data_IF_182079890556
#
_entry.id   IF_182079890556
#
_cell.length_a   1.000
_cell.length_b   1.000
_cell.length_c   1.000
_cell.angle_alpha   90.00
_cell.angle_beta   90.00
_cell.angle_gamma   90.00
#
_symmetry.space_group_name_H-M   'P 1'
#
loop_
_entity.id
_entity.type
_entity.pdbx_description
1 polymer ?
#
# COMPACT_ATOMS: atom_id res chain seq x y z
N UNK A 1 33.63 16.80 -23.01
CA UNK A 1 32.79 17.42 -22.31
C UNK A 1 31.79 15.72 -21.87
N UNK A 2 31.99 16.00 -20.24
CA UNK A 2 31.20 14.70 -19.70
C UNK A 2 29.58 15.04 -19.46
N UNK A 3 29.14 13.28 -19.85
CA UNK A 3 27.83 13.36 -19.73
C UNK A 3 27.34 13.37 -18.41
N UNK A 4 26.14 13.94 -17.94
CA UNK A 4 25.64 14.31 -16.49
C UNK A 4 24.87 12.65 -16.40
N UNK A 5 25.48 11.92 -15.87
CA UNK A 5 24.26 10.57 -15.45
C UNK A 5 23.09 10.73 -15.50
N UNK A 6 22.38 9.66 -15.39
CA UNK A 6 21.23 9.74 -14.74
C UNK A 6 20.68 10.56 -13.68
N UNK A 7 20.32 12.19 -13.46
CA UNK A 7 19.73 12.78 -12.63
C UNK A 7 18.69 12.06 -11.71
N UNK A 8 19.40 11.68 -10.24
CA UNK A 8 18.45 11.17 -9.21
C UNK A 8 17.43 12.48 -9.03
N UNK A 9 15.82 12.28 -9.38
CA UNK A 9 15.14 12.96 -9.25
C UNK A 9 14.20 13.03 -8.07
N UNK A 10 15.02 13.75 -6.95
CA UNK A 10 14.83 13.80 -5.73
C UNK A 10 13.55 15.58 -6.17
N UNK A 11 12.70 14.99 -6.15
CA UNK A 11 11.13 15.71 -6.17
C UNK A 11 11.39 16.47 -4.91
N UNK A 12 10.87 17.98 -5.10
CA UNK A 12 11.28 18.72 -3.54
C UNK A 12 10.55 18.13 -2.36
N UNK A 13 9.39 17.04 -2.52
CA UNK A 13 8.56 16.90 -0.91
C UNK A 13 8.92 15.22 -0.84
N UNK A 14 10.16 15.43 -1.02
CA UNK A 14 10.84 13.29 -1.16
C UNK A 14 11.34 13.65 0.65
N UNK A 15 12.00 14.64 0.66
CA UNK A 15 12.81 14.99 2.21
C UNK A 15 11.41 15.42 3.14
N UNK A 16 10.14 15.73 3.17
CA UNK A 16 9.73 15.00 4.23
C UNK A 16 9.25 13.55 4.71
N UNK A 17 9.79 12.61 3.76
CA UNK A 17 10.01 11.11 3.93
C UNK A 17 11.16 11.06 4.22
N UNK A 18 11.93 11.25 4.39
CA UNK A 18 13.13 10.85 4.91
C UNK A 18 13.78 10.82 6.25
N UNK A 19 13.30 9.34 6.94
CA UNK A 19 13.47 9.21 7.92
C UNK A 19 13.70 7.91 8.51
N UNK A 20 14.58 7.42 9.36
CA UNK A 20 15.12 5.99 9.06
C UNK A 20 13.98 5.23 9.83
N UNK A 21 12.69 5.54 10.29
CA UNK A 21 11.91 4.86 10.27
C UNK A 21 11.26 3.84 9.05
N UNK A 22 11.31 5.03 7.98
CA UNK A 22 10.58 4.81 6.94
C UNK A 22 11.90 3.68 6.04
N UNK A 23 12.86 4.48 5.78
CA UNK A 23 13.65 3.79 5.02
C UNK A 23 14.06 2.53 5.45
N UNK A 24 13.99 1.82 6.60
CA UNK A 24 14.02 0.05 7.15
C UNK A 24 12.35 -0.47 7.77
N UNK A 25 11.82 0.77 6.76
CA UNK A 25 10.23 0.16 6.76
C UNK A 25 10.18 -1.57 5.75
N UNK A 26 10.26 -2.64 6.39
CA UNK A 26 9.58 -3.71 5.37
C UNK A 26 8.26 -3.80 4.69
N UNK A 27 8.45 -4.68 3.91
CA UNK A 27 7.38 -5.51 3.23
C UNK A 27 8.03 -6.70 2.76
N UNK A 28 7.41 -7.76 3.15
CA UNK A 28 6.21 -7.72 4.59
C UNK A 28 7.13 -7.71 5.79
N UNK A 29 5.50 -7.78 6.53
CA UNK A 29 6.58 -6.77 8.19
C UNK A 29 6.32 -7.98 8.79
N UNK A 30 6.61 -8.01 10.23
CA UNK A 30 5.97 -9.12 11.11
C UNK A 30 4.39 -9.31 10.92
N UNK A 31 3.85 -8.31 10.68
CA UNK A 31 2.07 -8.48 10.49
C UNK A 31 1.81 -8.91 9.15
N UNK A 32 3.06 -9.00 7.90
CA UNK A 32 2.45 -9.82 6.37
C UNK A 32 2.36 -8.70 6.02
N UNK A 33 1.80 -8.52 4.62
CA UNK A 33 1.88 -7.62 3.57
C UNK A 33 0.98 -6.69 3.90
N UNK A 34 1.54 -5.52 3.55
CA UNK A 34 1.04 -3.95 3.38
C UNK A 34 0.96 -3.16 1.75
N UNK A 35 1.53 -4.19 1.13
CA UNK A 35 1.16 -4.04 -0.19
C UNK A 35 2.34 -4.29 -1.38
N UNK A 36 2.82 -4.29 -2.54
CA UNK A 36 3.55 -4.66 -3.18
C UNK A 36 3.01 -6.05 -4.02
N UNK A 37 3.68 -6.54 -5.30
CA UNK A 37 3.34 -7.61 -5.48
C UNK A 37 3.15 -8.84 -4.66
N UNK A 38 1.79 -9.57 -4.40
CA UNK A 38 1.98 -10.58 -3.93
C UNK A 38 2.09 -11.71 -4.82
N UNK A 39 2.82 -13.11 -4.59
CA UNK A 39 2.34 -13.92 -5.16
C UNK A 39 1.61 -14.81 -4.68
N UNK A 40 0.75 -16.13 -5.82
CA UNK A 40 -0.18 -16.61 -5.11
C UNK A 40 0.62 -18.11 -4.75
N UNK A 41 1.94 -18.39 -4.96
CA UNK A 41 2.51 -19.34 -5.28
C UNK A 41 3.06 -19.44 -3.60
N UNK A 42 3.03 -20.08 -2.92
CA UNK A 42 3.59 -20.36 -1.58
C UNK A 42 5.04 -20.74 -1.58
N UNK A 43 6.10 -19.90 -0.88
CA UNK A 43 7.19 -19.93 -0.91
C UNK A 43 7.74 -21.57 -0.42
N UNK A 44 8.44 -22.37 -1.22
CA UNK A 44 8.88 -23.84 -0.80
C UNK A 44 9.86 -24.08 0.14
N UNK A 45 9.58 -24.23 1.64
CA UNK A 45 10.31 -23.90 3.02
C UNK A 45 11.71 -24.53 2.03
N UNK A 46 12.78 -24.08 2.09
CA UNK A 46 13.97 -24.51 1.25
C UNK A 46 14.44 -25.84 2.66
N UNK A 47 15.66 -26.83 2.38
CA UNK A 47 15.72 -28.06 2.70
C UNK A 47 15.84 -27.25 4.46
N UNK A 48 15.82 -28.71 5.48
CA UNK A 48 15.86 -28.04 7.08
C UNK A 48 17.59 -27.05 7.06
N UNK A 49 18.22 -27.15 6.45
CA UNK A 49 19.47 -26.51 7.01
C UNK A 49 20.01 -25.03 6.77
N UNK A 50 18.64 -24.49 5.38
CA UNK A 50 18.66 -23.16 5.15
C UNK A 50 17.71 -22.12 6.14
N UNK A 51 17.92 -21.17 6.03
CA UNK A 51 16.96 -20.01 7.12
C UNK A 51 16.04 -19.66 5.87
N UNK A 52 14.82 -20.40 6.85
CA UNK A 52 14.00 -20.66 6.14
C UNK A 52 12.76 -19.47 6.21
N UNK A 53 13.32 -19.42 4.52
CA UNK A 53 12.60 -17.71 3.93
C UNK A 53 11.39 -17.35 4.31
N UNK A 54 10.43 -18.58 4.46
CA UNK A 54 8.61 -18.22 4.74
C UNK A 54 8.48 -17.12 5.80
N UNK A 55 9.43 -16.61 6.55
CA UNK A 55 9.05 -15.57 7.77
C UNK A 55 9.14 -14.16 6.99
N UNK A 56 10.00 -14.38 6.01
CA UNK A 56 10.40 -13.21 5.16
C UNK A 56 9.55 -12.96 3.77
N UNK A 57 8.40 -13.80 3.91
CA UNK A 57 8.06 -13.78 2.74
C UNK A 57 6.47 -13.77 3.05
N UNK A 58 6.01 -13.43 3.78
CA UNK A 58 5.17 -13.09 4.48
C UNK A 58 3.85 -13.95 4.30
N UNK A 59 4.18 -15.53 4.35
CA UNK A 59 3.08 -16.37 4.51
C UNK A 59 3.48 -17.05 5.78
N UNK A 60 2.74 -17.89 6.30
CA UNK A 60 2.40 -19.05 7.73
C UNK A 60 1.96 -20.19 7.32
N UNK A 61 2.93 -20.70 7.42
CA UNK A 61 3.09 -22.08 6.40
C UNK A 61 2.15 -22.41 4.80
N UNK A 62 0.68 -22.18 4.15
CA UNK A 62 0.36 -22.29 3.52
C UNK A 62 -0.73 -21.37 3.56
N UNK A 63 -0.78 -20.70 4.71
CA UNK A 63 -1.44 -19.29 4.50
C UNK A 63 -0.95 -18.23 4.41
N UNK A 64 -1.63 -16.96 3.55
CA UNK A 64 -0.55 -15.84 3.30
C UNK A 64 -1.65 -14.99 4.23
N UNK A 65 0.01 -14.22 4.75
CA UNK A 65 -0.16 -13.02 5.75
C UNK A 65 -0.17 -11.82 5.05
N UNK A 66 -2.10 -11.11 5.59
CA UNK A 66 -1.93 -9.57 4.72
C UNK A 66 -2.22 -8.49 5.98
N UNK A 67 -1.41 -7.81 6.06
CA UNK A 67 -1.49 -6.98 7.34
C UNK A 67 -3.23 -6.30 7.25
N UNK A 68 -3.45 -6.32 8.61
CA UNK A 68 -4.83 -5.28 9.06
C UNK A 68 -4.36 -3.60 8.52
N UNK A 69 -3.53 -3.13 8.11
CA UNK A 69 -2.96 -2.05 7.72
C UNK A 69 -2.70 -2.12 6.71
N UNK A 70 -3.18 -2.00 5.30
CA UNK A 70 -2.82 -2.16 3.61
C UNK A 70 -3.78 -0.52 2.78
N UNK A 71 -2.78 -0.73 1.65
CA UNK A 71 -3.87 -0.03 0.81
C UNK A 71 -5.09 -0.30 0.29
N UNK A 72 -5.77 -1.40 0.77
CA UNK A 72 -6.87 -1.38 0.37
C UNK A 72 -6.90 -1.81 -1.35
N UNK A 73 -6.35 -1.85 -1.56
CA UNK A 73 -5.77 -2.16 -3.11
C UNK A 73 -5.32 -4.24 -2.97
N UNK A 74 -6.22 -4.63 -4.54
CA UNK A 74 -5.66 -6.26 -4.27
C UNK A 74 -4.55 -5.99 -4.74
N UNK A 75 -3.34 -6.57 -4.21
CA UNK A 75 -1.59 -6.92 -4.77
C UNK A 75 -1.59 -8.33 -5.82
N UNK A 76 -2.55 -8.98 -5.52
CA UNK A 76 -2.33 -10.50 -5.95
C UNK A 76 -1.77 -10.51 -7.40
N UNK A 77 -0.70 -11.12 -7.44
CA UNK A 77 -0.10 -11.48 -8.87
C UNK A 77 -1.08 -12.53 -9.92
N UNK A 78 -1.35 -11.49 -10.79
CA UNK A 78 -2.45 -12.83 -11.31
C UNK A 78 -1.32 -13.19 -12.72
N UNK A 79 -0.63 -12.58 -13.27
CA UNK A 79 0.50 -12.94 -14.22
C UNK A 79 1.75 -12.58 -14.06
N UNK A 80 3.06 -12.47 -14.68
CA UNK A 80 4.44 -12.01 -14.02
C UNK A 80 4.56 -11.32 -14.39
N UNK A 81 4.47 -9.95 -13.13
CA UNK A 81 4.64 -8.69 -13.08
C UNK A 81 3.35 -8.02 -13.00
N UNK A 82 2.59 -8.37 -13.17
CA UNK A 82 0.82 -8.16 -13.19
C UNK A 82 0.33 -8.44 -12.12
N UNK A 83 -0.78 -7.41 -11.61
CA UNK A 83 -1.51 -7.82 -10.09
C UNK A 83 -2.92 -7.27 -10.36
N UNK A 84 -3.35 -8.01 -10.27
CA UNK A 84 -5.26 -7.39 -9.92
C UNK A 84 -5.55 -5.89 -9.92
N UNK A 85 -5.24 -5.50 -8.80
CA UNK A 85 -5.25 -3.96 -9.20
C UNK A 85 -6.84 -3.70 -8.42
N UNK A 86 -7.85 -4.58 -8.18
CA UNK A 86 -9.22 -4.13 -7.86
C UNK A 86 -8.76 -3.12 -6.29
N UNK A 87 -9.74 -2.42 -6.18
CA UNK A 87 -9.99 -1.52 -5.45
C UNK A 87 -10.90 -1.75 -4.17
N UNK A 88 -10.42 -1.40 -2.75
CA UNK A 88 -11.99 -1.59 -1.92
C UNK A 88 -12.29 -0.55 -0.92
N UNK A 89 -13.07 -0.27 -0.71
CA UNK A 89 -12.93 1.19 0.79
C UNK A 89 -12.92 0.00 2.19
N UNK A 90 -13.25 -1.15 2.16
CA UNK A 90 -13.56 -1.62 3.49
C UNK A 90 -12.50 -3.69 3.00
N UNK A 91 -11.92 -3.66 4.54
CA UNK A 91 -11.16 -4.69 4.21
C UNK A 91 -11.82 -6.06 4.48
N UNK A 92 -12.97 -6.52 4.91
CA UNK A 92 -13.73 -7.81 4.68
C UNK A 92 -13.61 -7.65 3.30
N UNK A 93 -14.26 -6.57 2.55
CA UNK A 93 -14.36 -6.95 1.07
C UNK A 93 -13.38 -7.23 -0.07
N UNK A 94 -12.11 -6.90 0.51
CA UNK A 94 -10.48 -7.01 0.10
C UNK A 94 -10.22 -8.71 0.20
N UNK A 95 -10.31 -8.76 1.74
CA UNK A 95 -10.22 -10.39 1.75
C UNK A 95 -11.37 -11.30 1.26
N UNK A 96 -12.47 -11.00 1.03
CA UNK A 96 -13.13 -11.91 0.36
C UNK A 96 -12.58 -12.26 -1.59
N UNK A 97 -12.50 -11.18 -1.76
CA UNK A 97 -12.03 -10.57 -2.66
C UNK A 97 -10.83 -11.15 -3.38
N UNK A 98 -9.55 -11.91 -2.09
CA UNK A 98 -8.54 -12.71 -2.43
C UNK A 98 -9.14 -13.79 -2.57
N UNK A 99 -9.54 -14.38 -1.60
CA UNK A 99 -10.30 -15.95 -1.29
C UNK A 99 -10.83 -16.37 -2.61
N UNK A 100 -12.00 -15.50 -2.71
CA UNK A 100 -12.99 -15.69 -3.38
C UNK A 100 -12.21 -15.54 -5.53
N UNK A 101 -11.88 -14.87 -5.39
CA UNK A 101 -11.51 -14.46 -6.71
C UNK A 101 -9.81 -15.18 -7.26
N UNK A 102 -9.08 -14.94 -6.12
CA UNK A 102 -7.84 -15.53 -6.17
C UNK A 102 -7.10 -16.79 -5.53
N UNK A 103 -8.75 -16.99 -4.99
CA UNK A 103 -7.91 -18.94 -4.37
C UNK A 103 -7.15 -18.70 -3.51
N UNK A 104 -6.70 -17.13 -2.74
CA UNK A 104 -5.68 -17.65 -2.13
C UNK A 104 -5.77 -17.33 -0.43
N UNK A 105 -5.48 -18.58 0.25
CA UNK A 105 -5.96 -19.08 1.35
C UNK A 105 -4.94 -17.80 2.46
N UNK A 106 -5.91 -16.84 3.09
CA UNK A 106 -5.63 -15.82 4.05
C UNK A 106 -5.44 -16.68 5.92
N UNK A 107 -4.30 -16.02 6.16
CA UNK A 107 -4.65 -16.47 7.73
C UNK A 107 -5.71 -15.51 8.20
N UNK A 108 -6.35 -16.13 9.05
CA UNK A 108 -7.31 -15.55 9.74
C UNK A 108 -7.21 -14.37 10.52
N UNK A 109 -7.52 -13.45 10.31
CA UNK A 109 -7.34 -11.59 11.12
C UNK A 109 -7.74 -12.02 12.48
N UNK A 110 -6.81 -11.01 13.31
CA UNK A 110 -7.71 -11.50 15.18
C UNK A 110 -8.86 -9.89 14.81
N UNK A 111 -10.48 -10.69 15.44
CA UNK A 111 -11.41 -9.51 15.67
C UNK A 111 -10.31 -8.66 16.88
N UNK A 112 -10.78 -7.62 16.15
CA UNK A 112 -10.06 -6.49 17.42
C UNK A 112 -9.80 -4.76 16.73
N UNK A 113 -9.36 -4.26 17.38
CA UNK A 113 -8.39 -3.02 17.09
C UNK A 113 -6.89 -3.18 16.53
N UNK A 114 -6.29 -2.16 15.38
CA UNK A 114 -5.40 -2.32 14.69
C UNK A 114 -4.26 -2.12 15.93
N UNK A 115 -2.84 -2.99 16.26
CA UNK A 115 -1.71 -2.47 17.17
C UNK A 115 -1.23 -1.42 16.72
N UNK A 116 -0.71 -0.60 17.70
CA UNK A 116 0.04 0.57 17.15
C UNK A 116 1.30 0.32 16.55
N UNK A 117 2.07 -0.52 17.14
CA UNK A 117 3.28 -0.60 16.35
C UNK A 117 2.83 -1.53 14.62
N UNK A 118 2.01 -2.37 14.34
CA UNK A 118 1.28 -2.84 12.91
C UNK A 118 1.27 -1.72 12.25
N UNK A 119 0.15 -0.85 12.91
CA UNK A 119 -0.40 0.64 12.26
C UNK A 119 0.86 1.30 11.89
N UNK A 120 2.01 1.67 12.48
CA UNK A 120 3.01 2.26 12.75
C UNK A 120 4.13 1.44 11.51
N UNK A 121 4.40 0.07 11.39
CA UNK A 121 5.05 -0.44 10.37
C UNK A 121 4.25 -0.49 8.61
N UNK A 122 2.83 -0.40 9.14
CA UNK A 122 2.33 -0.22 7.67
C UNK A 122 2.20 1.31 7.66
N UNK A 123 2.01 2.41 7.96
CA UNK A 123 1.97 3.71 7.64
C UNK A 123 3.40 3.56 6.80
N UNK A 124 4.41 3.25 7.64
CA UNK A 124 6.32 3.02 6.94
C UNK A 124 6.26 3.02 5.82
N UNK A 125 5.53 1.63 5.16
CA UNK A 125 6.02 0.75 4.56
C UNK A 125 5.47 1.26 3.58
N UNK A 126 3.97 1.84 3.60
CA UNK A 126 3.33 2.41 2.34
C UNK A 126 3.64 4.32 2.35
N UNK A 127 4.38 4.64 3.28
CA UNK A 127 4.77 5.86 2.70
C UNK A 127 6.50 5.62 1.95
N UNK A 128 6.97 4.77 2.63
CA UNK A 128 8.32 4.26 1.48
C UNK A 128 8.17 3.84 -0.03
N UNK A 129 6.89 2.74 0.03
CA UNK A 129 5.64 2.66 -1.36
C UNK A 129 6.02 3.59 -2.49
N UNK A 130 5.23 4.78 -1.54
CA UNK A 130 4.99 5.98 -2.40
C UNK A 130 5.92 6.81 -2.73
N UNK A 131 7.00 6.92 -1.66
CA UNK A 131 8.20 8.13 -1.85
C UNK A 131 9.32 7.74 -2.78
N UNK A 132 9.36 6.41 -2.68
CA UNK A 132 9.96 5.73 -4.26
C UNK A 132 9.63 5.01 -5.10
N UNK A 133 8.37 5.73 -5.49
CA UNK A 133 7.38 5.70 -6.75
C UNK A 133 6.83 3.87 -7.11
N UNK A 134 7.11 3.37 -6.01
CA UNK A 134 7.49 1.92 -7.24
C UNK A 134 5.86 1.90 -7.04
N UNK A 135 4.51 2.53 -6.77
CA UNK A 135 3.44 2.13 -7.84
C UNK A 135 3.18 3.03 -9.04
N UNK A 136 4.25 3.48 -9.91
CA UNK A 136 4.99 3.56 -10.90
C UNK A 136 5.15 2.64 -11.97
N UNK A 137 5.58 1.97 -11.32
CA UNK A 137 6.01 0.47 -11.50
C UNK A 137 5.39 -0.74 -11.89
N UNK A 138 4.42 -0.63 -10.84
CA UNK A 138 2.99 -1.14 -10.99
C UNK A 138 2.27 -1.59 -11.75
N UNK A 139 2.25 -2.87 -12.76
CA UNK A 139 0.81 -2.94 -13.45
C UNK A 139 0.03 -3.72 -12.87
N UNK A 140 -1.29 -3.16 -13.37
CA UNK A 140 -2.39 -3.72 -12.78
C UNK A 140 -3.33 -3.90 -13.97
N UNK A 141 -3.74 -4.99 -13.59
CA UNK A 141 -5.21 -6.17 -14.83
C UNK A 141 -6.29 -5.07 -15.32
N UNK A 142 -7.05 -4.36 -13.81
CA UNK A 142 -7.91 -3.54 -13.72
C UNK A 142 -7.49 -1.88 -13.57
N UNK A 143 -6.17 -1.60 -13.96
CA UNK A 143 -6.20 -0.06 -14.28
C UNK A 143 -7.06 0.22 -15.65
N UNK A 144 -8.50 1.34 -15.20
CA UNK A 144 -9.67 1.09 -16.29
C UNK A 144 -8.65 2.29 -17.20
N UNK A 145 -8.82 2.29 -18.25
CA UNK A 145 -8.16 2.20 -19.58
C UNK A 145 -8.65 4.12 -19.40
N UNK A 146 -9.67 4.98 -18.74
CA UNK A 146 -10.18 6.18 -18.32
C UNK A 146 -8.98 7.01 -17.54
N UNK A 147 -7.58 6.84 -17.51
CA UNK A 147 -6.34 6.68 -16.77
C UNK A 147 -5.84 8.51 -16.42
N UNK A 148 -6.89 8.75 -15.95
CA UNK A 148 -6.47 9.71 -14.65
C UNK A 148 -7.05 9.86 -13.36
N UNK A 149 -8.33 9.44 -13.13
CA UNK A 149 -8.92 9.02 -12.33
C UNK A 149 -8.80 7.88 -11.22
N UNK A 150 -7.96 6.81 -11.62
CA UNK A 150 -7.37 5.67 -10.38
C UNK A 150 -6.01 6.33 -10.28
N UNK A 151 -5.22 6.96 -11.08
CA UNK A 151 -3.94 7.47 -10.30
C UNK A 151 -4.25 8.15 -9.46
N UNK A 152 -5.41 9.48 -9.60
CA UNK A 152 -6.10 10.24 -8.43
C UNK A 152 -7.13 9.30 -7.33
N UNK A 153 -7.11 8.47 -7.32
CA UNK A 153 -7.85 7.34 -6.56
C UNK A 153 -6.80 6.87 -5.67
N UNK A 154 -5.83 6.33 -5.95
CA UNK A 154 -4.57 5.73 -5.86
C UNK A 154 -3.89 6.70 -5.22
N UNK A 155 -3.64 7.86 -5.35
CA UNK A 155 -2.63 9.06 -4.93
C UNK A 155 -4.11 9.34 -4.04
N UNK A 156 -4.85 9.60 -4.18
CA UNK A 156 -5.68 9.83 -2.80
C UNK A 156 -6.35 9.41 -1.63
N UNK A 157 -6.69 8.27 -2.11
CA UNK A 157 -7.09 7.29 -0.98
C UNK A 157 -5.67 7.05 -0.09
N UNK A 158 -4.19 6.78 -0.50
CA UNK A 158 -2.94 6.83 0.06
C UNK A 158 -2.56 8.07 0.43
N UNK A 159 -2.94 9.52 -0.14
CA UNK A 159 -2.76 10.64 0.40
C UNK A 159 -3.79 11.05 1.57
N UNK A 160 -4.96 10.60 1.51
CA UNK A 160 -6.20 10.93 2.22
C UNK A 160 -5.44 10.16 3.80
N UNK A 161 -5.24 8.83 3.67
CA UNK A 161 -4.51 8.26 4.47
C UNK A 161 -3.81 8.39 5.45
N UNK A 162 -2.57 8.90 4.58
CA UNK A 162 -1.81 9.44 5.32
C UNK A 162 -1.80 10.75 5.84
N UNK A 163 -2.51 11.93 5.11
CA UNK A 163 -2.80 13.32 5.67
C UNK A 163 -4.02 13.30 6.44
N UNK A 164 -4.76 12.26 7.00
CA UNK A 164 -5.92 11.93 8.23
C UNK A 164 -5.35 12.29 9.20
N UNK A 165 -3.72 10.87 9.10
CA UNK A 165 -2.82 10.60 10.04
C UNK A 165 -2.39 11.91 11.12
N UNK A 166 -1.51 12.65 10.24
CA UNK A 166 -0.82 13.93 10.51
C UNK A 166 -2.18 15.23 10.88
N UNK A 167 -3.27 14.92 10.27
CA UNK A 167 -4.23 15.98 10.97
C UNK A 167 -4.72 15.27 12.61
N UNK A 168 -4.90 14.25 12.92
CA UNK A 168 -4.72 13.78 14.13
C UNK A 168 -3.59 13.82 14.83
N UNK A 169 -2.26 13.75 14.29
CA UNK A 169 -1.73 14.42 15.44
C UNK A 169 -1.52 15.90 15.83
N UNK A 170 -2.13 16.92 14.58
CA UNK A 170 -2.39 18.26 14.78
C UNK A 170 -3.15 18.74 15.92
N UNK A 171 -4.73 17.77 15.86
CA UNK A 171 -5.51 17.84 16.64
C UNK A 171 -5.47 17.61 18.30
N UNK A 172 -3.79 17.38 18.46
CA UNK A 172 -3.65 17.23 19.77
C UNK A 172 -2.80 18.29 19.78
N UNK A 173 -2.28 19.24 19.17
CA UNK A 173 -1.60 20.70 19.13
C UNK A 173 -2.53 22.29 19.54
N UNK A 174 -4.09 21.72 19.85
CA UNK A 174 -4.59 22.83 19.64
C UNK A 174 -5.02 23.70 18.78
N UNK A 175 -4.62 23.64 17.53
CA UNK A 175 -4.64 24.66 16.55
C UNK A 175 -5.92 24.05 15.74
N UNK A 176 -7.01 24.64 15.77
CA UNK A 176 -7.77 24.57 14.69
C UNK A 176 -8.34 24.90 13.40
N UNK A 177 -7.85 24.06 12.47
CA UNK A 177 -8.24 24.50 11.32
C UNK A 177 -9.27 23.44 10.80
N UNK A 178 -10.63 24.25 10.63
CA UNK A 178 -11.36 23.36 9.78
C UNK A 178 -11.06 23.69 8.05
N UNK A 179 -11.30 22.42 7.67
CA UNK A 179 -10.79 22.53 5.94
C UNK A 179 -12.42 21.92 5.87
N UNK A 180 -13.25 22.55 5.69
CA UNK A 180 -14.68 22.43 5.06
C UNK A 180 -13.92 22.40 3.47
N UNK A 181 -14.74 20.85 2.85
CA UNK A 181 -14.96 20.91 1.14
C UNK A 181 -16.53 20.81 1.22
N UNK A 182 -16.66 21.57 0.58
CA UNK A 182 -18.29 21.51 0.20
C UNK A 182 -18.15 21.41 -1.65
N UNK A 183 -18.90 20.47 -1.54
CA UNK A 183 -19.21 19.55 -2.88
C UNK A 183 -19.87 20.78 -4.06
N UNK A 184 -19.11 21.77 -4.66
CA UNK A 184 -19.62 22.57 -5.53
C UNK A 184 -18.80 23.53 -6.32
N UNK A 185 -18.72 22.22 -7.87
CA UNK A 185 -18.17 23.26 -9.00
C UNK A 185 -18.37 22.04 -9.75
N UNK A 186 -19.84 22.22 -10.22
CA UNK A 186 -20.72 21.71 -11.10
C UNK A 186 -19.86 22.49 -12.42
N UNK A 187 -19.40 21.59 -13.45
CA UNK A 187 -19.35 22.09 -14.91
C UNK A 187 -20.44 23.37 -15.46
N UNK A 188 -20.52 24.34 -15.88
CA UNK A 188 -21.10 25.39 -16.96
C UNK A 188 -19.99 25.19 -18.10
N UNK A 189 -20.80 24.67 -19.60
CA UNK A 189 -20.38 24.72 -20.89
C UNK A 189 -21.39 25.89 -21.28
N UNK A 190 -20.81 27.32 -21.58
CA UNK A 190 -21.36 27.89 -22.44
C UNK A 190 -20.72 27.57 -23.49
N UNK A 191 -21.67 27.17 -24.36
CA UNK A 191 -21.62 27.37 -26.23
C UNK A 191 -23.30 26.56 -26.69
#
# INVERSE_FOLDING_TARGET
MADPGPGHFTAPGSAVFVTNAIENASNPSDYGFHHGPISTTVPIPDDEDDINTVAETGWDADQMVLSRFHSGICWIEVNPGEMCGMVFDRAPSLYRHIREGHHVDLRTQTTGNIRLAERVAGQNALRLYIRDQHWRFAHFVHEHDDDLAVNRRYIGFLGLFLDLSFAERRLRSGDVLFVNFTPDDAYTVDG
#
